data_IF_128140833533
#
_entry.id   IF_128140833533
#
_cell.length_a   1.000
_cell.length_b   1.000
_cell.length_c   1.000
_cell.angle_alpha   90.00
_cell.angle_beta   90.00
_cell.angle_gamma   90.00
#
_symmetry.space_group_name_H-M   'P 1'
#
loop_
_entity.id
_entity.type
_entity.pdbx_description
1 polymer ?
#
# COMPACT_ATOMS: atom_id res chain seq x y z
N UNK A 1 26.69 2.36 -0.32
CA UNK A 1 27.36 3.07 0.42
C UNK A 1 27.33 3.25 1.75
N UNK A 2 26.14 3.82 2.51
CA UNK A 2 25.51 3.55 3.77
C UNK A 2 26.06 2.18 4.66
N UNK A 3 25.87 1.31 4.08
CA UNK A 3 26.08 -0.50 4.28
C UNK A 3 27.42 -0.73 4.14
N UNK A 4 28.86 0.14 3.57
CA UNK A 4 29.91 -0.57 3.32
C UNK A 4 30.23 -1.55 2.36
N UNK A 5 29.17 -1.55 1.45
CA UNK A 5 29.20 -2.85 0.53
C UNK A 5 30.30 -2.28 -0.75
N UNK A 6 30.71 -3.56 -1.22
CA UNK A 6 32.23 -3.28 -2.16
C UNK A 6 31.30 -1.62 -3.50
N UNK A 7 32.06 -1.24 -3.79
CA UNK A 7 32.35 -0.09 -5.10
C UNK A 7 31.13 -0.74 -6.25
N UNK A 8 31.55 -1.86 -6.71
CA UNK A 8 30.87 -2.59 -7.59
C UNK A 8 29.83 -3.29 -7.29
N UNK A 9 28.99 -3.71 -6.11
CA UNK A 9 27.66 -3.80 -5.57
C UNK A 9 27.29 -2.84 -5.94
N UNK A 10 27.60 -1.39 -5.17
CA UNK A 10 26.75 -0.25 -5.27
C UNK A 10 26.45 0.14 -7.02
N UNK A 11 27.79 0.06 -7.47
CA UNK A 11 27.50 0.57 -8.94
C UNK A 11 26.42 -0.62 -9.57
N UNK A 12 26.22 -1.86 -9.47
CA UNK A 12 25.77 -2.65 -9.90
C UNK A 12 24.03 -2.30 -9.44
N UNK A 13 24.13 -1.67 -8.23
CA UNK A 13 22.56 -1.78 -7.71
C UNK A 13 22.08 -0.42 -8.22
N UNK A 14 22.93 0.21 -8.16
CA UNK A 14 22.35 2.04 -8.97
C UNK A 14 21.98 2.03 -10.44
N UNK A 15 23.00 1.42 -11.39
CA UNK A 15 22.86 1.22 -12.29
C UNK A 15 21.73 0.47 -13.27
N UNK A 16 21.31 -0.78 -13.09
CA UNK A 16 20.85 -1.93 -13.68
C UNK A 16 19.51 -1.74 -13.94
N UNK A 17 18.96 -0.16 -13.72
CA UNK A 17 17.84 0.21 -14.28
C UNK A 17 18.14 1.65 -14.97
N UNK A 18 19.71 2.06 -15.21
CA UNK A 18 19.87 3.04 -16.05
C UNK A 18 20.11 4.32 -15.33
N UNK A 19 19.59 4.59 -14.14
CA UNK A 19 19.93 5.94 -12.88
C UNK A 19 21.14 6.16 -12.93
N UNK A 20 22.03 5.30 -12.93
CA UNK A 20 23.32 5.95 -12.95
C UNK A 20 24.55 5.19 -14.17
N UNK A 21 25.66 5.73 -14.51
CA UNK A 21 26.37 5.10 -15.57
C UNK A 21 26.99 3.62 -14.92
N UNK A 22 26.94 2.65 -15.67
CA UNK A 22 27.58 1.58 -15.40
C UNK A 22 29.01 1.34 -15.54
N UNK A 23 29.96 0.96 -14.85
CA UNK A 23 31.32 1.41 -14.63
C UNK A 23 31.98 -0.30 -14.59
N UNK A 24 30.79 -1.15 -14.42
CA UNK A 24 31.69 -2.39 -14.26
C UNK A 24 30.67 -3.54 -15.09
N UNK A 25 31.21 -4.89 -15.12
CA UNK A 25 30.70 -5.75 -15.90
C UNK A 25 29.66 -6.63 -15.29
N UNK A 26 29.61 -6.40 -13.67
CA UNK A 26 28.45 -6.95 -12.83
C UNK A 26 27.34 -5.87 -13.13
N UNK A 27 27.38 -4.80 -13.34
CA UNK A 27 25.82 -4.39 -13.46
C UNK A 27 24.94 -4.64 -14.84
N UNK A 28 25.51 -5.00 -16.31
CA UNK A 28 25.02 -5.28 -16.98
C UNK A 28 24.34 -7.00 -16.74
N UNK A 29 25.28 -7.65 -15.72
CA UNK A 29 24.80 -9.02 -15.78
C UNK A 29 23.58 -8.54 -14.80
N UNK A 30 23.24 -8.09 -13.62
CA UNK A 30 22.40 -7.72 -13.53
C UNK A 30 21.20 -7.50 -13.71
N UNK A 31 21.34 -6.58 -14.93
CA UNK A 31 20.50 -5.69 -15.58
C UNK A 31 19.56 -7.21 -16.00
N UNK A 32 20.45 -7.66 -16.85
CA UNK A 32 19.96 -9.40 -17.69
C UNK A 32 19.27 -10.38 -16.80
N UNK A 33 19.74 -10.42 -16.16
CA UNK A 33 19.25 -11.25 -14.74
C UNK A 33 17.82 -10.73 -13.96
N UNK A 34 17.90 -9.53 -13.75
CA UNK A 34 16.70 -8.87 -13.54
C UNK A 34 14.98 -8.55 -14.32
N UNK A 35 15.92 -8.39 -15.96
CA UNK A 35 14.81 -8.35 -16.96
C UNK A 35 14.40 -10.00 -16.96
N UNK A 36 15.37 -10.98 -17.14
CA UNK A 36 14.78 -12.10 -17.35
C UNK A 36 13.83 -12.93 -16.21
N UNK A 37 14.19 -12.48 -14.71
CA UNK A 37 13.48 -12.80 -13.63
C UNK A 37 11.95 -12.19 -13.47
N UNK A 38 11.89 -10.67 -14.33
CA UNK A 38 10.97 -10.00 -14.24
C UNK A 38 10.11 -10.76 -15.86
N UNK A 39 10.58 -11.04 -16.38
CA UNK A 39 9.47 -11.74 -17.33
C UNK A 39 9.21 -13.33 -17.71
N UNK A 40 9.39 -14.16 -16.12
CA UNK A 40 9.06 -14.99 -16.10
C UNK A 40 7.51 -15.14 -15.81
N UNK A 41 7.01 -16.49 -16.73
CA UNK A 41 5.61 -16.47 -16.63
C UNK A 41 5.20 -16.69 -15.31
N UNK A 42 4.10 -15.81 -14.77
CA UNK A 42 3.66 -16.04 -13.45
C UNK A 42 4.45 -14.54 -12.29
N UNK A 43 5.68 -14.18 -12.60
CA UNK A 43 6.40 -13.35 -11.73
C UNK A 43 5.40 -11.46 -11.57
N UNK A 44 4.88 -11.61 -12.44
CA UNK A 44 3.44 -10.32 -12.52
C UNK A 44 2.49 -10.78 -12.01
N UNK A 45 2.11 -11.87 -12.08
CA UNK A 45 0.59 -12.12 -11.32
C UNK A 45 1.38 -12.40 -9.76
N UNK A 46 1.85 -13.24 -9.63
CA UNK A 46 2.41 -13.23 -8.25
C UNK A 46 2.62 -11.48 -7.38
N UNK A 47 3.24 -10.65 -8.00
CA UNK A 47 3.21 -9.58 -7.31
C UNK A 47 1.88 -8.73 -7.44
N UNK A 48 1.06 -9.26 -8.45
CA UNK A 48 -0.48 -8.40 -8.34
C UNK A 48 -0.90 -8.74 -7.91
N UNK A 49 -1.37 -10.13 -7.66
CA UNK A 49 -1.75 -10.87 -6.43
C UNK A 49 -1.49 -10.30 -4.91
N UNK A 50 -0.29 -10.33 -4.34
CA UNK A 50 0.15 -9.84 -2.95
C UNK A 50 0.08 -8.40 -3.22
N UNK A 51 -0.32 -7.78 -3.66
CA UNK A 51 -0.91 -6.26 -4.06
C UNK A 51 -2.52 -6.57 -3.96
N UNK A 52 -3.67 -6.99 -4.47
CA UNK A 52 -4.48 -7.30 -4.01
C UNK A 52 -5.24 -7.82 -2.68
N UNK A 53 -4.16 -8.72 -2.51
CA UNK A 53 -4.33 -9.39 -1.02
C UNK A 53 -4.21 -8.23 0.14
N UNK A 54 -3.04 -7.59 0.00
CA UNK A 54 -2.67 -6.50 0.98
C UNK A 54 -3.76 -5.28 1.36
N UNK A 55 -4.36 -5.03 -0.55
CA UNK A 55 -5.86 -4.20 0.02
C UNK A 55 -6.86 -4.82 0.62
N UNK A 56 -7.11 -5.71 0.18
CA UNK A 56 -8.51 -6.43 1.06
C UNK A 56 -8.20 -7.12 2.73
N UNK A 57 -6.50 -6.82 2.76
CA UNK A 57 -6.66 -7.25 4.30
C UNK A 57 -6.71 -5.59 5.16
N UNK A 58 -6.36 -5.00 4.44
CA UNK A 58 -6.57 -3.26 4.87
C UNK A 58 -7.77 -3.09 4.81
N UNK A 59 -8.98 -3.31 3.77
CA UNK A 59 -10.49 -3.12 4.00
C UNK A 59 -11.01 -4.08 5.13
N UNK A 60 -10.69 -5.58 5.31
CA UNK A 60 -11.00 -6.18 6.36
C UNK A 60 -10.77 -5.53 7.64
N UNK A 61 -9.77 -5.33 7.74
CA UNK A 61 -9.50 -4.64 9.40
C UNK A 61 -10.27 -3.67 9.91
N UNK A 62 -10.35 -2.66 8.77
CA UNK A 62 -11.31 -1.41 9.12
C UNK A 62 -12.50 -1.58 9.20
N UNK A 63 -13.02 -2.95 8.11
CA UNK A 63 -14.35 -3.68 8.05
C UNK A 63 -14.95 -3.93 9.50
N UNK A 64 -13.74 -4.64 10.46
CA UNK A 64 -13.96 -4.65 12.01
C UNK A 64 -13.90 -4.16 12.88
N UNK A 65 -13.91 -2.68 12.65
CA UNK A 65 -14.39 -1.56 14.03
C UNK A 65 -15.91 -1.30 13.96
N UNK A 66 -16.50 -1.67 15.14
CA UNK A 66 -17.89 -0.90 15.46
C UNK A 66 -18.26 0.28 15.03
N UNK A 67 -19.50 0.20 13.99
CA UNK A 67 -19.91 1.20 13.12
C UNK A 67 -19.35 1.54 11.59
N UNK A 68 -18.36 0.91 11.39
CA UNK A 68 -17.74 1.00 10.23
C UNK A 68 -18.63 0.08 9.21
N UNK A 69 -19.31 1.41 7.89
CA UNK A 69 -20.28 0.38 7.43
C UNK A 69 -19.69 -0.06 6.10
N UNK A 70 -18.68 0.54 5.32
CA UNK A 70 -18.20 0.38 3.82
C UNK A 70 -16.66 0.93 4.08
N UNK A 71 -15.72 0.19 3.30
CA UNK A 71 -14.30 0.76 3.51
C UNK A 71 -13.63 0.79 1.83
N UNK A 72 -12.99 1.42 1.79
CA UNK A 72 -12.62 1.36 0.34
C UNK A 72 -11.23 2.04 0.03
N UNK A 73 -9.93 0.72 -0.60
CA UNK A 73 -8.63 0.94 -0.43
C UNK A 73 -8.57 2.03 -1.77
N UNK A 74 -8.18 3.18 -2.13
CA UNK A 74 -7.88 4.14 -3.07
C UNK A 74 -6.45 4.27 -3.44
N UNK A 75 -6.35 4.96 -4.55
CA UNK A 75 -5.00 5.86 -4.72
C UNK A 75 -3.75 4.51 -4.90
N UNK A 76 -4.08 3.61 -5.14
CA UNK A 76 -3.25 2.23 -5.07
C UNK A 76 -2.77 1.82 -3.97
N UNK A 77 -3.64 1.67 -2.78
CA UNK A 77 -3.57 1.61 -1.72
C UNK A 77 -2.56 2.63 -0.68
N UNK A 78 -2.06 4.03 -0.98
CA UNK A 78 -2.01 5.22 -0.32
C UNK A 78 -3.41 5.65 0.80
N UNK A 79 -4.50 5.71 0.48
CA UNK A 79 -5.68 5.79 0.71
C UNK A 79 -6.33 5.12 1.32
N UNK A 80 -6.68 4.80 2.55
CA UNK A 80 -8.05 4.37 3.04
C UNK A 80 -8.91 4.72 3.56
N UNK A 81 -10.41 4.93 2.81
CA UNK A 81 -11.48 5.21 3.39
C UNK A 81 -12.44 4.58 4.35
N UNK A 82 -13.01 5.22 5.09
CA UNK A 82 -13.67 4.61 6.39
C UNK A 82 -14.82 4.92 6.08
N UNK A 83 -16.49 4.50 5.99
CA UNK A 83 -17.62 5.31 6.05
C UNK A 83 -18.30 4.34 7.17
N UNK A 84 -18.34 5.91 8.31
CA UNK A 84 -19.46 4.57 9.61
C UNK A 84 -20.24 6.02 9.56
N UNK A 85 -21.53 5.22 10.39
CA UNK A 85 -22.87 5.42 10.35
C UNK A 85 -22.40 6.78 11.12
N UNK A 86 -23.53 8.25 11.08
CA UNK A 86 -23.85 8.94 11.96
C UNK A 86 -24.50 8.54 12.64
N UNK A 87 -25.30 7.43 12.98
CA UNK A 87 -26.01 7.33 13.88
C UNK A 87 -25.71 6.41 15.13
N UNK A 88 -24.51 5.61 15.00
CA UNK A 88 -23.26 4.96 15.68
C UNK A 88 -22.45 5.36 16.01
N UNK A 89 -21.75 6.55 15.60
CA UNK A 89 -20.32 7.18 15.78
C UNK A 89 -20.28 8.32 15.72
N UNK A 90 -20.12 9.41 17.30
CA UNK A 90 -19.51 10.88 16.99
C UNK A 90 -18.55 10.90 16.27
N UNK A 91 -18.72 12.11 16.24
CA UNK A 91 -17.10 12.97 15.92
C UNK A 91 -15.87 12.30 16.31
N UNK A 92 -15.66 12.58 17.79
CA UNK A 92 -14.92 12.09 18.83
C UNK A 92 -14.66 10.46 18.63
N UNK A 93 -15.62 9.73 17.97
CA UNK A 93 -15.33 8.35 17.75
C UNK A 93 -14.52 8.25 16.98
N UNK A 94 -15.42 8.81 15.50
CA UNK A 94 -14.61 9.26 14.16
C UNK A 94 -13.00 9.08 14.46
N UNK A 95 -12.45 10.11 15.25
CA UNK A 95 -10.92 10.32 15.43
C UNK A 95 -10.42 9.51 15.58
N UNK A 96 -10.90 8.85 17.07
CA UNK A 96 -10.41 7.34 17.56
C UNK A 96 -10.03 6.72 16.55
N UNK A 97 -11.45 6.20 15.92
CA UNK A 97 -10.99 5.00 15.11
C UNK A 97 -10.20 5.08 13.71
N UNK A 98 -9.64 6.69 13.36
CA UNK A 98 -9.13 7.05 12.36
C UNK A 98 -7.41 7.12 12.88
N UNK A 99 -7.51 6.89 14.28
CA UNK A 99 -6.00 6.55 14.78
C UNK A 99 -6.04 5.05 15.16
N UNK A 100 -6.67 4.44 15.54
CA UNK A 100 -6.28 2.94 15.91
C UNK A 100 -6.11 2.00 14.70
N UNK A 101 -6.93 2.34 13.64
CA UNK A 101 -6.75 1.82 12.19
C UNK A 101 -5.92 2.25 11.77
N UNK A 102 -5.12 3.86 11.66
CA UNK A 102 -3.50 3.90 11.08
C UNK A 102 -2.33 3.02 12.03
N UNK A 103 -2.88 2.92 13.69
CA UNK A 103 -1.90 2.45 14.22
C UNK A 103 -1.53 1.09 14.11
N UNK A 104 -3.13 0.22 14.19
CA UNK A 104 -3.22 -0.94 13.85
C UNK A 104 -2.35 -1.49 12.55
N UNK A 105 -2.42 -0.63 10.89
CA UNK A 105 -2.36 -0.56 9.98
C UNK A 105 -0.35 -0.73 10.25
N UNK A 106 -0.20 -0.06 10.96
CA UNK A 106 1.37 0.42 11.05
C UNK A 106 2.33 -1.26 11.89
N UNK A 107 1.53 -1.32 13.00
CA UNK A 107 2.08 -2.21 13.77
C UNK A 107 2.00 -4.14 13.14
N UNK A 108 0.99 -3.74 12.39
CA UNK A 108 0.00 -5.52 11.93
C UNK A 108 1.14 -6.06 10.17
N UNK A 109 0.55 -4.55 9.44
CA UNK A 109 1.10 -4.30 7.79
C UNK A 109 2.27 -4.39 7.58
N UNK A 110 3.16 -5.47 6.91
CA UNK A 110 4.49 -4.24 6.24
C UNK A 110 3.78 -3.92 4.86
N UNK A 111 3.91 -2.48 4.88
CA UNK A 111 3.20 -1.68 3.74
C UNK A 111 4.70 -0.81 3.35
N UNK A 112 5.06 -0.79 2.03
CA UNK A 112 6.21 -0.15 1.59
C UNK A 112 5.39 1.67 1.76
N UNK A 113 5.56 2.53 2.68
CA UNK A 113 5.35 3.92 2.73
C UNK A 113 4.27 4.37 3.37
N UNK A 114 3.67 5.47 3.68
CA UNK A 114 2.56 6.14 4.35
C UNK A 114 1.03 5.82 3.49
N UNK A 115 0.21 5.17 4.75
CA UNK A 115 -1.68 5.30 4.33
C UNK A 115 -1.63 6.15 4.85
N UNK A 116 -2.96 7.05 3.99
CA UNK A 116 -3.77 8.28 4.86
C UNK A 116 -4.94 7.24 5.18
N UNK A 117 -5.57 7.52 6.63
CA UNK A 117 -6.63 7.21 6.63
C UNK A 117 -7.36 8.11 6.92
N UNK A 118 -8.75 7.85 5.90
CA UNK A 118 -9.97 9.12 6.27
C UNK A 118 -11.15 8.35 6.56
N UNK A 119 -11.65 8.70 7.93
CA UNK A 119 -12.86 8.00 8.73
C UNK A 119 -14.39 9.59 8.19
N UNK A 120 -15.05 9.02 7.54
CA UNK A 120 -15.99 9.37 7.00
C UNK A 120 -17.62 9.35 7.72
N UNK A 121 -18.01 10.60 8.01
CA UNK A 121 -19.37 10.33 8.59
C UNK A 121 -20.33 10.85 7.90
N UNK A 122 -21.23 9.51 7.29
CA UNK A 122 -21.99 10.08 6.14
C UNK A 122 -23.37 10.15 6.87
N UNK A 123 -24.42 10.92 6.69
CA UNK A 123 -26.15 10.78 5.99
C UNK A 123 -26.30 10.91 4.99
N UNK A 124 -27.44 10.47 4.57
CA UNK A 124 -27.77 10.07 3.76
C UNK A 124 -29.36 10.02 3.15
N UNK A 125 -30.05 11.10 2.64
CA UNK A 125 -31.64 11.28 2.33
C UNK A 125 -31.63 10.85 0.85
N UNK A 126 -32.46 9.93 0.32
CA UNK A 126 -32.70 9.39 -0.69
C UNK A 126 -34.04 10.00 -1.42
N UNK A 127 -34.39 10.46 -2.18
CA UNK A 127 -35.68 10.57 -2.78
C UNK A 127 -35.93 10.61 -4.38
N UNK A 128 -36.83 9.63 -5.04
CA UNK A 128 -36.78 9.10 -6.19
C UNK A 128 -37.95 10.71 -7.01
N UNK A 129 -37.59 11.29 -8.02
CA UNK A 129 -38.30 11.97 -9.06
C UNK A 129 -39.07 10.65 -9.94
N UNK A 130 -40.55 10.96 -9.92
CA UNK A 130 -40.94 10.01 -10.80
C UNK A 130 -41.50 11.33 -11.98
#
# INVERSE_FOLDING_TARGET
EKYKEKPDICNAIGAHHEEIEMTTMIAPIVQACDAISGARPGARREVVESYIKRLKEMEDLALSYNGVVKTYAIQAGRELRVVVGSEKVSDTEAEKISYEIAKKIQDEMTYPGQVKVTVIRETRAINYAK
#
